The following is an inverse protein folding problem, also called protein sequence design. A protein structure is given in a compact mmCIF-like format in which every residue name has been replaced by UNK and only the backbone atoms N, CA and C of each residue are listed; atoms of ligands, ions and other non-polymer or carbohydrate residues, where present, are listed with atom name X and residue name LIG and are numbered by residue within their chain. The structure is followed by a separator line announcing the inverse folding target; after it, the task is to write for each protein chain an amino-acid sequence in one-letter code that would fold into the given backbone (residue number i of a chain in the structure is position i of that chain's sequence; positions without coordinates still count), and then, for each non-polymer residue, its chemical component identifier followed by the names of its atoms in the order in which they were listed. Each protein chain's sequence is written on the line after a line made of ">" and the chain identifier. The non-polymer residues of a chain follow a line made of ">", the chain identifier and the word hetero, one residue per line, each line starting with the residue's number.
data_IF_758511032833
#
_entry.id   IF_758511032833
#
_cell.length_a   1.000
_cell.length_b   1.000
_cell.length_c   1.000
_cell.angle_alpha   90.00
_cell.angle_beta   90.00
_cell.angle_gamma   90.00
#
_symmetry.space_group_name_H-M   'P 1'
#
loop_
_entity.id
_entity.type
_entity.pdbx_description
1 polymer ?
#
# COMPACT_ATOMS: atom_id res chain seq x y z
N UNK A 1 -9.42 -4.35 -18.33
CA UNK A 1 -10.38 -3.72 -17.35
C UNK A 1 -9.95 -3.22 -16.08
N UNK A 2 -9.31 -3.86 -15.26
CA UNK A 2 -8.53 -3.85 -14.01
C UNK A 2 -7.37 -2.37 -13.66
N UNK A 3 -6.61 -3.36 -14.72
CA UNK A 3 -4.95 -2.70 -14.96
C UNK A 3 -5.40 -1.37 -15.42
N UNK A 4 -6.26 -0.76 -16.44
CA UNK A 4 -6.09 0.46 -17.02
C UNK A 4 -6.70 1.01 -15.75
N UNK A 5 -7.32 1.02 -14.94
CA UNK A 5 -8.24 1.50 -14.00
C UNK A 5 -6.76 1.57 -13.09
N UNK A 6 -6.30 0.66 -12.65
CA UNK A 6 -4.91 0.90 -11.66
C UNK A 6 -4.53 2.24 -12.02
N UNK A 7 -4.06 1.91 -13.58
CA UNK A 7 -2.88 3.03 -13.77
C UNK A 7 -3.10 4.25 -13.94
N UNK A 8 -4.62 4.53 -13.77
CA UNK A 8 -5.37 5.96 -13.96
C UNK A 8 -5.80 6.26 -12.54
N UNK A 9 -5.35 5.51 -11.64
CA UNK A 9 -5.59 6.04 -9.83
C UNK A 9 -4.35 6.21 -9.75
N UNK A 10 -2.82 5.42 -10.35
CA UNK A 10 -1.65 5.88 -9.82
C UNK A 10 -1.30 7.48 -10.18
N UNK A 11 -1.68 7.45 -11.90
CA UNK A 11 -1.30 8.91 -11.96
C UNK A 11 -2.15 9.95 -11.32
N UNK A 12 -3.30 9.47 -10.42
CA UNK A 12 -3.99 10.64 -9.73
C UNK A 12 -3.22 10.52 -8.36
N UNK A 13 -2.95 9.22 -7.46
CA UNK A 13 -1.81 9.23 -5.89
C UNK A 13 -1.01 8.67 -6.39
N UNK A 14 -0.08 8.40 -7.06
CA UNK A 14 1.10 7.72 -6.70
C UNK A 14 2.18 8.48 -7.25
N UNK A 15 2.36 8.84 -8.81
CA UNK A 15 2.98 9.75 -9.42
C UNK A 15 2.57 10.89 -10.18
N UNK A 16 1.44 10.89 -10.36
CA UNK A 16 1.21 12.19 -11.60
C UNK A 16 1.06 13.65 -10.83
N UNK A 17 0.59 14.49 -11.96
CA UNK A 17 0.46 16.18 -11.85
C UNK A 17 -0.28 16.34 -10.54
N UNK A 18 -1.93 15.86 -10.34
CA UNK A 18 -2.70 15.97 -8.92
C UNK A 18 -1.67 16.07 -7.97
N UNK A 19 -1.30 14.43 -7.54
CA UNK A 19 -0.71 14.53 -6.39
C UNK A 19 0.49 15.33 -6.07
N UNK A 20 1.25 15.45 -7.34
CA UNK A 20 2.72 16.34 -6.91
C UNK A 20 1.96 17.95 -6.67
N UNK A 21 1.36 18.63 -7.67
CA UNK A 21 0.68 20.13 -7.42
C UNK A 21 -0.33 20.14 -5.85
N UNK A 22 -0.70 19.19 -5.53
CA UNK A 22 -1.56 19.02 -4.17
C UNK A 22 -0.12 19.25 -3.04
N UNK A 23 0.69 18.07 -3.07
CA UNK A 23 1.73 17.96 -2.06
C UNK A 23 2.55 19.37 -1.75
N UNK A 24 3.19 19.65 -2.97
CA UNK A 24 4.02 20.90 -3.23
C UNK A 24 3.15 21.86 -2.85
N UNK A 25 1.67 22.62 -2.81
CA UNK A 25 0.91 23.26 -2.31
C UNK A 25 1.53 23.46 -0.75
N UNK A 26 1.35 22.33 -0.47
CA UNK A 26 1.01 22.86 1.25
C UNK A 26 -0.13 23.04 1.57
N UNK A 27 -1.25 22.57 0.85
CA UNK A 27 -2.93 22.66 1.19
C UNK A 27 -3.10 22.04 2.25
N UNK A 28 -2.47 20.92 2.59
CA UNK A 28 -2.81 19.98 3.67
C UNK A 28 -1.46 19.67 4.85
N UNK A 29 -1.92 19.76 6.03
CA UNK A 29 -1.02 19.78 7.27
C UNK A 29 -0.15 18.64 6.90
N UNK A 30 -0.55 17.33 6.36
CA UNK A 30 0.15 16.38 6.19
C UNK A 30 -0.03 15.73 4.97
N UNK A 31 0.82 14.24 4.41
CA UNK A 31 1.04 14.07 2.83
C UNK A 31 0.08 13.08 2.84
N UNK A 32 -0.15 12.62 4.19
CA UNK A 32 -1.39 11.18 4.26
C UNK A 32 -2.71 12.27 3.65
N UNK A 33 -3.06 13.46 4.22
CA UNK A 33 -4.39 13.59 3.69
C UNK A 33 -5.03 13.43 2.72
N UNK A 34 -4.49 13.94 1.72
CA UNK A 34 -4.98 14.18 0.18
C UNK A 34 -5.16 12.63 -0.31
N UNK A 35 -4.70 11.65 -0.13
CA UNK A 35 -4.53 10.61 -0.74
C UNK A 35 -5.21 9.37 -0.05
N UNK A 36 -5.56 9.72 1.17
CA UNK A 36 -6.46 9.15 2.12
C UNK A 36 -8.43 9.65 1.50
N UNK A 37 -7.95 10.72 0.40
CA UNK A 37 -9.42 11.11 -0.30
C UNK A 37 -9.73 10.56 -1.30
N UNK A 38 -10.90 9.83 -1.25
CA UNK A 38 -11.38 9.16 -2.56
C UNK A 38 -11.93 10.24 -3.85
N UNK A 39 -12.52 9.68 -4.52
CA UNK A 39 -12.68 10.46 -5.87
C UNK A 39 -14.41 10.47 -5.77
N UNK A 40 -14.69 11.66 -6.15
CA UNK A 40 -16.25 12.39 -6.54
C UNK A 40 -16.91 11.30 -7.83
N UNK A 41 -16.28 11.39 -8.69
CA UNK A 41 -15.69 11.59 -10.31
C UNK A 41 -15.28 10.10 -10.75
N UNK A 42 -15.52 9.86 -12.26
CA UNK A 42 -14.57 8.88 -12.73
C UNK A 42 -13.21 9.33 -12.96
N UNK A 43 -11.88 8.29 -12.31
CA UNK A 43 -10.60 8.93 -12.54
C UNK A 43 -10.11 9.85 -14.33
N UNK A 44 -10.44 9.39 -15.27
CA UNK A 44 -10.48 10.04 -16.17
C UNK A 44 -11.02 11.32 -16.61
N UNK A 45 -11.98 11.05 -16.00
CA UNK A 45 -12.46 13.21 -15.84
C UNK A 45 -12.16 13.51 -14.82
N UNK A 46 -11.42 12.51 -14.01
CA UNK A 46 -10.93 13.88 -13.09
C UNK A 46 -9.32 14.22 -13.38
N UNK A 47 -8.87 13.39 -14.58
CA UNK A 47 -7.72 13.91 -14.88
C UNK A 47 -7.62 15.02 -15.71
N UNK A 48 -8.92 14.40 -16.53
CA UNK A 48 -9.07 15.57 -18.04
C UNK A 48 -9.55 17.22 -17.33
N UNK A 49 -10.36 16.79 -16.35
CA UNK A 49 -10.95 18.01 -15.79
C UNK A 49 -9.99 18.89 -14.67
N UNK A 50 -8.80 18.61 -14.62
CA UNK A 50 -7.96 18.59 -13.45
C UNK A 50 -6.38 19.27 -14.90
N UNK A 51 -6.42 18.69 -16.41
CA UNK A 51 -5.49 19.04 -17.15
C UNK A 51 -5.93 20.45 -17.84
N UNK A 52 -7.48 20.25 -17.68
CA UNK A 52 -8.30 21.92 -18.29
C UNK A 52 -7.93 23.17 -17.28
N UNK A 53 -7.61 23.01 -16.07
CA UNK A 53 -6.95 23.71 -15.17
C UNK A 53 -5.83 24.66 -16.12
N UNK A 54 -4.69 23.68 -16.55
CA UNK A 54 -3.01 24.36 -16.61
C UNK A 54 -2.64 24.72 -15.30
N UNK A 55 -2.26 26.00 -15.81
CA UNK A 55 -0.73 26.55 -15.00
C UNK A 55 -1.56 27.40 -14.01
N UNK A 56 -2.88 27.58 -14.10
CA UNK A 56 -3.58 27.69 -12.80
C UNK A 56 -4.17 27.32 -11.87
N UNK A 57 -3.52 25.65 -11.93
CA UNK A 57 -3.53 25.10 -11.12
C UNK A 57 -2.83 25.47 -10.03
N UNK A 58 -1.68 26.17 -10.30
CA UNK A 58 -0.50 26.85 -8.97
C UNK A 58 -1.25 27.52 -8.22
N UNK A 59 -2.40 28.10 -8.43
CA UNK A 59 -2.77 28.82 -7.62
C UNK A 59 -4.01 27.97 -6.82
N UNK A 60 -2.91 28.34 -5.05
CA UNK A 60 -3.71 27.39 -4.37
C UNK A 60 -5.26 27.96 -3.94
N UNK A 61 -6.09 28.58 -4.73
CA UNK A 61 -7.26 28.56 -4.38
C UNK A 61 -8.10 28.11 -5.73
N UNK A 62 -7.66 27.94 -6.43
CA UNK A 62 -8.05 27.38 -7.69
C UNK A 62 -7.89 25.54 -7.25
N UNK A 63 -6.48 25.49 -6.86
CA UNK A 63 -6.46 24.18 -6.66
C UNK A 63 -7.67 23.96 -5.66
N UNK A 64 -7.47 24.41 -4.34
CA UNK A 64 -8.55 24.28 -3.25
C UNK A 64 -9.87 23.62 -3.45
N UNK A 65 -10.56 24.82 -5.06
CA UNK A 65 -11.87 24.50 -5.53
C UNK A 65 -11.74 23.17 -6.32
N UNK A 66 -10.88 23.00 -6.93
CA UNK A 66 -11.11 21.71 -8.03
C UNK A 66 -10.99 20.53 -6.85
N UNK A 67 -10.02 20.31 -5.66
CA UNK A 67 -10.20 19.38 -4.96
C UNK A 67 -11.10 19.20 -4.14
N UNK A 68 -11.66 20.25 -3.66
CA UNK A 68 -13.07 20.30 -2.74
C UNK A 68 -14.41 19.50 -4.07
N UNK A 69 -14.19 19.78 -5.21
CA UNK A 69 -14.92 19.51 -5.82
C UNK A 69 -15.25 18.18 -6.47
N UNK A 70 -13.66 17.79 -6.39
CA UNK A 70 -13.45 16.06 -7.04
C UNK A 70 -13.15 15.16 -6.08
N UNK A 71 -12.94 15.72 -4.66
CA UNK A 71 -12.69 14.70 -3.62
C UNK A 71 -13.60 14.78 -2.60
N UNK A 72 -13.90 13.36 -2.26
CA UNK A 72 -14.38 13.44 -0.65
C UNK A 72 -13.79 13.39 0.47
N UNK A 73 -14.04 13.56 1.59
CA UNK A 73 -12.99 13.63 2.87
C UNK A 73 -12.61 12.67 2.91
N UNK A 74 -11.41 12.61 3.45
CA UNK A 74 -10.20 11.53 3.72
C UNK A 74 -11.11 10.50 4.37
N UNK A 75 -10.88 9.22 3.93
CA UNK A 75 -11.58 7.48 4.51
C UNK A 75 -10.33 7.14 5.61
N UNK A 76 -10.56 5.86 6.20
CA UNK A 76 -9.82 5.14 6.54
C UNK A 76 -9.65 3.51 5.68
N UNK A 77 -9.13 2.71 6.08
CA UNK A 77 -8.47 1.80 5.19
C UNK A 77 -8.48 0.56 6.26
N UNK A 78 -8.81 -0.78 5.57
CA UNK A 78 -8.53 -2.14 6.44
C UNK A 78 -6.77 -2.51 6.31
N UNK A 79 -6.40 -2.78 7.50
CA UNK A 79 -5.01 -3.20 7.54
C UNK A 79 -4.99 -4.45 8.13
N UNK A 80 -3.72 -5.25 7.50
CA UNK A 80 -3.41 -6.91 7.95
C UNK A 80 -3.48 -7.18 9.41
N UNK A 81 -2.20 -6.30 9.28
CA UNK A 81 -1.88 -6.73 10.89
C UNK A 81 -2.45 -6.14 12.21
N UNK A 82 -3.09 -5.40 11.78
CA UNK A 82 -4.27 -4.44 12.65
C UNK A 82 -5.62 -5.62 12.97
N UNK A 83 -5.86 -6.71 11.37
CA UNK A 83 -7.08 -6.76 11.06
C UNK A 83 -6.69 -8.70 12.24
N UNK A 84 -5.50 -8.74 11.97
CA UNK A 84 -5.01 -9.80 13.54
C UNK A 84 -5.58 -9.88 14.61
N UNK A 85 -5.36 -8.69 15.29
CA UNK A 85 -5.58 -8.31 16.88
C UNK A 85 -7.17 -8.41 17.09
N UNK A 86 -7.94 -7.60 15.50
CA UNK A 86 -9.46 -7.40 15.93
C UNK A 86 -9.96 -8.52 15.64
N UNK A 87 -9.23 -9.85 14.86
CA UNK A 87 -10.04 -10.57 14.34
C UNK A 87 -10.12 -11.33 15.75
N UNK A 88 -9.07 -11.69 16.32
CA UNK A 88 -8.85 -12.48 17.88
C UNK A 88 -10.20 -12.40 18.60
N UNK A 89 -10.55 -10.35 18.85
CA UNK A 89 -11.31 -10.25 19.80
C UNK A 89 -12.68 -10.80 19.39
N UNK A 90 -12.90 -10.48 17.95
CA UNK A 90 -14.26 -10.82 17.09
C UNK A 90 -14.25 -12.75 17.55
N UNK A 91 -13.40 -13.25 17.57
CA UNK A 91 -13.10 -14.71 17.49
C UNK A 91 -13.89 -14.76 19.47
N UNK A 92 -13.34 -14.45 19.84
CA UNK A 92 -13.29 -14.31 21.55
C UNK A 92 -14.94 -14.15 21.95
N UNK A 93 -15.40 -12.78 21.47
CA UNK A 93 -16.72 -12.68 21.71
C UNK A 93 -17.92 -12.97 20.53
N UNK A 94 -17.39 -14.23 20.15
CA UNK A 94 -18.07 -15.17 19.39
C UNK A 94 -19.06 -14.51 18.12
N UNK A 95 -18.17 -13.32 17.43
CA UNK A 95 -18.82 -12.90 16.19
C UNK A 95 -18.37 -13.40 15.06
N UNK A 96 -18.21 -14.32 15.00
CA UNK A 96 -17.86 -14.97 13.58
C UNK A 96 -17.70 -14.93 12.32
N UNK A 97 -19.30 -14.21 11.76
CA UNK A 97 -19.60 -13.78 10.53
C UNK A 97 -18.88 -12.66 10.09
N UNK A 98 -18.61 -11.61 11.54
CA UNK A 98 -17.37 -10.85 11.62
C UNK A 98 -16.38 -10.95 11.02
N UNK A 99 -15.88 -12.32 11.81
CA UNK A 99 -14.09 -12.80 11.44
C UNK A 99 -14.21 -13.28 10.23
N UNK A 100 -14.91 -13.76 9.64
CA UNK A 100 -15.09 -14.83 8.56
C UNK A 100 -14.95 -13.82 7.48
N UNK A 101 -15.83 -12.40 7.31
CA UNK A 101 -15.51 -11.22 6.68
C UNK A 101 -14.42 -10.78 6.84
N UNK A 102 -13.75 -10.27 7.40
CA UNK A 102 -12.67 -9.75 7.71
C UNK A 102 -11.40 -10.81 6.81
N UNK A 103 -11.75 -12.53 7.03
CA UNK A 103 -10.94 -13.11 6.40
C UNK A 103 -10.91 -12.99 4.29
N UNK A 104 -12.46 -12.45 4.75
CA UNK A 104 -12.51 -12.61 2.90
C UNK A 104 -12.14 -11.43 2.42
N UNK A 105 -12.42 -10.38 2.96
CA UNK A 105 -11.94 -8.73 2.59
C UNK A 105 -10.21 -9.51 1.79
N UNK A 106 -9.54 -9.94 3.17
CA UNK A 106 -8.16 -10.18 2.62
C UNK A 106 -7.61 -11.06 1.65
N UNK A 107 -8.67 -11.94 1.79
CA UNK A 107 -8.42 -13.50 0.47
C UNK A 107 -8.44 -12.48 -0.89
N UNK A 108 -10.13 -11.59 -0.87
CA UNK A 108 -10.44 -10.76 -2.14
C UNK A 108 -9.05 -10.00 -2.31
N UNK A 109 -8.30 -9.33 -1.59
CA UNK A 109 -6.62 -8.34 -2.20
C UNK A 109 -5.97 -9.55 -2.68
N UNK A 110 -5.54 -10.78 -2.20
CA UNK A 110 -4.66 -11.83 -2.61
C UNK A 110 -5.02 -12.53 -4.03
N UNK A 111 -6.29 -12.75 -4.58
CA UNK A 111 -6.94 -13.30 -5.17
C UNK A 111 -6.88 -12.10 -6.42
N UNK A 112 -7.08 -10.70 -5.92
CA UNK A 112 -6.71 -9.56 -7.38
C UNK A 112 -5.20 -8.99 -7.56
N UNK A 113 -4.87 -9.27 -6.28
CA UNK A 113 -2.99 -8.56 -6.40
C UNK A 113 -2.14 -9.88 -6.17
N UNK A 114 -2.43 -10.91 -5.92
CA UNK A 114 -1.49 -11.76 -5.43
C UNK A 114 -0.41 -11.93 -4.06
N UNK A 115 -1.38 -11.18 -3.07
CA UNK A 115 -0.52 -10.53 -2.03
C UNK A 115 -1.70 -9.68 -1.04
N UNK A 116 -1.68 -9.92 0.19
CA UNK A 116 -2.31 -8.42 1.31
C UNK A 116 -1.45 -7.23 1.19
N UNK A 117 -2.16 -6.09 0.58
CA UNK A 117 -0.66 -5.22 0.27
C UNK A 117 -0.83 -4.21 2.09
N UNK A 118 -0.34 -3.20 2.34
CA UNK A 118 -0.16 -2.86 3.82
C UNK A 118 -1.64 -2.48 3.75
N UNK A 119 -2.26 -1.45 3.09
CA UNK A 119 -3.91 -1.50 3.16
C UNK A 119 -4.63 -1.26 1.59
N UNK A 120 -5.63 -1.47 2.04
CA UNK A 120 -6.99 -0.90 0.48
C UNK A 120 -6.63 0.43 0.19
N UNK A 121 -5.32 0.65 -0.24
CA UNK A 121 -5.45 1.81 -1.00
C UNK A 121 -4.31 1.65 -2.45
N UNK A 122 -4.79 2.23 -3.96
CA UNK A 122 -3.34 1.93 -4.70
C UNK A 122 -1.90 2.07 -4.50
N UNK A 123 -1.46 3.30 -3.59
CA UNK A 123 -0.48 3.62 -3.36
C UNK A 123 0.06 2.15 -2.44
N UNK A 124 -0.26 1.20 -2.38
CA UNK A 124 0.13 0.67 -1.30
C UNK A 124 0.53 -1.10 -2.06
N UNK A 125 0.01 -1.21 -3.41
CA UNK A 125 -0.14 -2.19 -3.58
C UNK A 125 1.52 -2.28 -4.65
N UNK A 126 2.38 -1.71 -4.05
CA UNK A 126 3.51 -1.80 -3.97
C UNK A 126 4.41 -2.49 -2.78
N UNK A 127 3.87 -2.56 -1.61
CA UNK A 127 4.02 -3.51 -0.40
C UNK A 127 3.31 -4.23 0.35
N UNK A 128 3.39 -5.18 0.72
CA UNK A 128 2.75 -6.00 2.18
C UNK A 128 3.43 -5.73 3.19
N UNK A 129 2.79 -6.48 4.25
CA UNK A 129 3.11 -6.13 5.63
C UNK A 129 2.81 -7.61 6.57
N UNK A 130 3.39 -8.07 7.67
CA UNK A 130 3.82 -9.46 8.13
C UNK A 130 2.44 -10.62 7.61
N UNK A 131 2.64 -11.19 7.09
CA UNK A 131 1.76 -12.31 6.09
C UNK A 131 1.01 -12.79 7.37
N UNK A 132 -0.43 -12.75 7.75
CA UNK A 132 -0.97 -13.28 8.91
C UNK A 132 -2.24 -13.94 8.43
N UNK A 133 -3.01 -13.58 7.42
CA UNK A 133 -4.06 -14.44 6.95
C UNK A 133 -4.17 -15.92 7.03
N UNK A 134 -2.70 -16.42 6.63
CA UNK A 134 -3.14 -18.15 7.68
C UNK A 134 -3.01 -18.12 8.93
N UNK A 135 -2.63 -17.80 10.13
CA UNK A 135 -2.27 -17.83 11.07
C UNK A 135 -4.27 -17.12 11.47
N UNK A 136 -4.92 -16.16 10.69
CA UNK A 136 -6.44 -15.85 10.72
C UNK A 136 -7.04 -17.11 10.62
N UNK A 137 -7.09 -17.65 9.74
CA UNK A 137 -8.07 -18.43 9.08
C UNK A 137 -7.50 -19.63 10.27
N UNK A 138 -6.56 -20.51 10.18
CA UNK A 138 -6.34 -21.19 11.61
C UNK A 138 -6.91 -20.89 12.91
N UNK A 139 -6.52 -19.43 13.27
CA UNK A 139 -7.47 -19.04 14.28
C UNK A 139 -9.05 -18.92 14.30
N UNK A 140 -9.61 -18.60 13.10
CA UNK A 140 -10.95 -18.96 13.03
C UNK A 140 -11.68 -20.42 13.02
N UNK A 141 -10.85 -20.99 12.11
CA UNK A 141 -11.01 -22.67 12.27
C UNK A 141 -11.00 -22.94 13.47
N UNK A 142 -10.52 -22.86 14.79
CA UNK A 142 -9.94 -23.38 15.85
C UNK A 142 -11.20 -22.61 16.90
N UNK A 143 -11.83 -21.51 16.60
CA UNK A 143 -13.00 -20.97 17.14
C UNK A 143 -14.61 -21.87 16.55
N UNK A 144 -14.45 -22.31 15.43
CA UNK A 144 -15.84 -22.92 14.65
C UNK A 144 -15.80 -24.02 14.01
N UNK A 145 -14.69 -24.47 13.82
CA UNK A 145 -14.53 -26.12 13.33
C UNK A 145 -15.05 -25.78 11.70
N UNK A 146 -15.44 -25.12 11.00
CA UNK A 146 -15.64 -24.56 9.91
C UNK A 146 -14.50 -25.15 8.81
N UNK A 147 -14.90 -26.11 8.48
CA UNK A 147 -13.37 -26.65 7.21
C UNK A 147 -13.62 -26.79 6.15
N UNK A 148 -15.36 -26.28 5.99
CA UNK A 148 -15.75 -26.18 4.36
C UNK A 148 -14.96 -24.84 3.93
N UNK A 149 -14.99 -23.53 4.76
CA UNK A 149 -14.38 -22.33 4.59
C UNK A 149 -13.18 -22.16 4.52
N UNK A 150 -12.17 -23.13 5.06
CA UNK A 150 -10.97 -23.11 5.47
C UNK A 150 -10.69 -23.78 3.65
N UNK A 151 -11.63 -25.07 3.33
CA UNK A 151 -10.93 -25.71 2.34
C UNK A 151 -11.85 -24.38 0.63
N UNK A 152 -12.72 -23.66 1.37
CA UNK A 152 -12.97 -22.58 0.04
C UNK A 152 -12.04 -21.89 0.00
N UNK A 153 -11.09 -21.28 1.24
CA UNK A 153 -10.04 -20.22 0.83
C UNK A 153 -8.55 -20.75 0.86
N UNK A 154 -7.87 -21.94 1.07
CA UNK A 154 -7.07 -22.23 0.83
C UNK A 154 -6.50 -22.86 -0.59
N UNK A 155 -7.03 -21.86 -1.65
CA UNK A 155 -5.97 -21.55 -3.11
C UNK A 155 -5.64 -20.13 -2.75
N UNK A 156 -6.26 -19.62 -2.26
CA UNK A 156 -6.35 -18.32 -2.03
C UNK A 156 -4.79 -18.27 -0.78
N UNK A 157 -5.03 -18.81 0.31
CA UNK A 157 -3.75 -18.84 1.18
C UNK A 157 -2.54 -19.56 0.25
N UNK A 158 -2.85 -20.87 -0.62
CA UNK A 158 -1.54 -20.54 -0.98
C UNK A 158 -0.92 -20.38 -2.16
N UNK A 159 -1.93 -19.33 -2.60
CA UNK A 159 -1.51 -17.89 -3.70
C UNK A 159 -0.31 -17.10 -2.53
N UNK A 160 -1.23 -16.24 -1.85
CA UNK A 160 0.09 -15.71 -1.25
C UNK A 160 1.31 -16.11 -0.49
N UNK A 161 0.84 -17.28 -0.37
CA UNK A 161 2.72 -17.95 -0.28
C UNK A 161 3.25 -18.28 -0.71
N UNK A 162 2.71 -18.51 -2.21
CA UNK A 162 3.64 -18.29 -3.48
C UNK A 162 4.13 -17.21 -3.48
N UNK A 163 3.55 -15.98 -3.44
CA UNK A 163 4.27 -14.62 -3.28
C UNK A 163 5.08 -14.63 -2.93
N UNK A 164 5.13 -15.26 -1.31
CA UNK A 164 6.39 -15.37 -0.50
C UNK A 164 7.85 -15.80 -1.30
N UNK A 165 7.26 -17.07 -1.11
CA UNK A 165 8.87 -18.03 -1.55
C UNK A 165 8.88 -16.92 -3.16
N UNK A 166 8.09 -16.77 -4.14
CA UNK A 166 8.61 -16.57 -5.58
C UNK A 166 9.36 -14.71 -5.40
N UNK A 167 8.42 -14.03 -4.91
CA UNK A 167 8.93 -12.61 -4.75
C UNK A 167 9.55 -11.67 -3.68
N UNK A 168 9.61 -12.33 -2.47
CA UNK A 168 10.33 -12.25 -1.21
C UNK A 168 10.78 -12.99 -0.68
N UNK A 169 11.48 -14.50 -1.25
CA UNK A 169 12.89 -14.91 -0.89
C UNK A 169 13.70 -14.24 -1.45
N UNK A 170 15.35 -14.98 -0.47
CA UNK A 170 16.96 -14.62 -0.90
C UNK A 170 17.06 -15.39 -0.43
N UNK A 171 18.29 -16.12 -0.93
CA UNK A 171 19.56 -16.38 -0.53
C UNK A 171 20.73 -15.74 0.13
N UNK A 172 20.77 -16.50 1.59
CA UNK A 172 21.93 -15.36 2.44
C UNK A 172 22.88 -16.57 1.82
N UNK A 173 23.99 -15.82 1.19
CA UNK A 173 25.33 -16.46 1.09
C UNK A 173 26.64 -15.91 2.12
N UNK A 174 27.05 -16.77 3.01
CA UNK A 174 27.71 -16.74 3.96
C UNK A 174 29.45 -16.05 3.41
N UNK A 175 30.00 -15.22 3.82
CA UNK A 175 31.76 -14.86 3.19
C UNK A 175 32.56 -15.98 3.06
N UNK A 176 32.31 -16.89 3.32
CA UNK A 176 32.90 -18.34 3.01
C UNK A 176 32.24 -18.81 1.86
N UNK A 177 31.55 -18.46 1.49
CA UNK A 177 30.60 -19.62 0.74
C UNK A 177 30.06 -20.38 1.04
N UNK A 178 30.29 -20.94 2.01
CA UNK A 178 29.43 -22.42 2.57
C UNK A 178 28.37 -22.40 3.52
N UNK A 179 28.62 -21.42 3.95
CA UNK A 179 26.70 -20.70 4.88
C UNK A 179 25.58 -20.37 4.00
N UNK A 180 24.74 -21.20 3.67
CA UNK A 180 23.95 -20.64 2.70
C UNK A 180 22.21 -21.16 3.07
N UNK A 181 21.81 -20.21 3.06
CA UNK A 181 20.80 -20.38 3.70
C UNK A 181 19.01 -19.40 3.23
N UNK A 182 17.29 -19.95 2.39
CA UNK A 182 16.61 -19.28 2.34
C UNK A 182 16.32 -18.06 3.81
N UNK A 183 16.09 -17.16 3.34
CA UNK A 183 15.68 -16.31 4.02
C UNK A 183 14.26 -15.18 3.54
N UNK A 184 13.70 -14.44 4.45
CA UNK A 184 12.65 -13.28 3.23
C UNK A 184 12.66 -12.06 3.97
N UNK A 185 12.61 -11.38 3.04
CA UNK A 185 12.64 -9.79 3.36
C UNK A 185 11.67 -9.29 2.86
N UNK A 186 11.14 -7.74 3.76
CA UNK A 186 10.39 -6.94 3.52
C UNK A 186 10.94 -6.18 2.56
N UNK A 187 10.35 -6.13 1.17
CA UNK A 187 10.11 -5.20 0.08
C UNK A 187 9.64 -4.55 -0.90
N UNK A 188 9.36 -2.96 -1.09
CA UNK A 188 8.94 -2.59 -2.15
C UNK A 188 9.68 -1.95 -3.23
N UNK A 189 8.52 -2.19 -4.14
CA UNK A 189 9.34 -1.76 -5.46
C UNK A 189 8.87 -0.09 -5.73
N UNK A 190 8.82 0.22 -5.19
CA UNK A 190 9.32 1.95 -5.54
C UNK A 190 10.24 2.81 -5.62
N UNK A 191 10.09 3.64 -6.45
CA UNK A 191 11.38 4.13 -6.72
C UNK A 191 11.12 5.81 -6.83
N UNK A 192 9.90 6.25 -6.33
CA UNK A 192 9.48 7.53 -5.99
C UNK A 192 9.40 7.85 -4.19
N UNK A 193 9.22 8.96 -3.97
CA UNK A 193 8.37 9.09 -2.45
C UNK A 193 7.21 8.91 -2.18
N UNK A 194 6.79 7.84 -1.01
CA UNK A 194 5.54 7.21 -0.93
C UNK A 194 4.81 8.29 -0.62
N UNK A 195 3.28 8.36 -1.58
CA UNK A 195 2.58 9.40 -1.61
C UNK A 195 2.27 9.63 -0.23
N UNK A 196 1.57 9.19 0.82
CA UNK A 196 1.23 9.15 1.99
C UNK A 196 2.44 9.83 3.35
N UNK A 197 3.56 9.98 2.54
CA UNK A 197 4.77 10.35 3.07
C UNK A 197 5.62 11.40 2.03
N UNK A 198 5.32 11.83 1.06
CA UNK A 198 5.78 12.45 -0.30
C UNK A 198 6.39 13.46 -0.02
N UNK A 199 6.57 14.51 1.07
CA UNK A 199 7.45 15.84 1.51
C UNK A 199 8.48 15.11 2.33
N UNK A 200 7.88 14.09 3.37
CA UNK A 200 9.02 13.59 4.68
C UNK A 200 10.26 13.10 3.42
N UNK A 201 9.50 11.95 3.15
CA UNK A 201 10.78 10.78 1.48
C UNK A 201 11.34 12.10 0.72
N UNK A 202 11.10 13.36 0.22
CA UNK A 202 11.80 14.19 -0.13
C UNK A 202 12.71 15.22 0.48
N UNK A 203 12.24 15.33 1.66
CA UNK A 203 13.35 16.34 2.79
C UNK A 203 14.71 15.25 2.98
N UNK A 204 14.56 14.23 3.15
CA UNK A 204 14.53 13.22 4.02
C UNK A 204 15.96 12.57 3.00
N UNK A 205 15.68 12.27 1.43
CA UNK A 205 16.25 12.31 0.40
C UNK A 205 17.47 13.77 0.11
N UNK A 206 16.90 14.79 0.27
CA UNK A 206 17.58 15.98 0.34
C UNK A 206 18.64 16.33 1.91
N UNK A 207 18.37 15.90 2.52
CA UNK A 207 19.34 15.74 3.94
C UNK A 207 20.05 14.75 3.80
N UNK A 208 20.32 13.88 3.39
CA UNK A 208 21.37 13.02 2.95
C UNK A 208 22.64 13.41 1.91
N UNK A 209 21.74 13.82 0.70
CA UNK A 209 22.61 14.12 0.11
C UNK A 209 23.77 15.60 0.31
N UNK A 210 23.04 16.40 1.14
CA UNK A 210 24.01 17.43 1.78
C UNK A 210 25.08 17.35 2.83
N UNK A 211 24.32 16.04 3.58
CA UNK A 211 25.57 15.83 4.78
C UNK A 211 26.64 15.01 4.18
N UNK A 212 27.02 14.16 2.97
CA UNK A 212 28.01 13.43 2.36
C UNK A 212 28.11 12.04 2.49
N UNK A 213 26.35 11.94 2.47
CA UNK A 213 25.71 10.53 2.17
C UNK A 213 26.50 9.86 1.15
N UNK A 214 27.08 8.43 0.93
CA UNK A 214 27.55 8.26 -0.44
C UNK A 214 27.07 8.73 -1.36
N UNK A 215 27.82 9.15 -2.30
CA UNK A 215 28.06 9.69 -3.60
C UNK A 215 27.13 8.95 -4.67
N UNK A 216 27.14 7.56 -4.21
CA UNK A 216 27.03 6.52 -5.29
C UNK A 216 25.31 5.93 -5.54
N UNK A 217 24.93 6.23 -3.99
CA UNK A 217 23.58 5.76 -4.07
C UNK A 217 21.94 6.74 -4.79
N UNK A 218 21.78 6.55 -5.97
CA UNK A 218 20.55 6.69 -6.31
C UNK A 218 20.20 7.21 -5.63
N UNK A 219 19.19 8.26 -6.04
CA UNK A 219 17.67 8.62 -4.88
C UNK A 219 17.12 7.40 -4.81
N UNK A 220 16.48 6.78 -6.13
CA UNK A 220 15.47 5.43 -5.73
C UNK A 220 16.27 4.44 -5.31
N UNK A 221 17.19 4.44 -5.05
CA UNK A 221 18.13 3.34 -4.23
C UNK A 221 18.32 3.29 -3.01
N UNK A 222 18.20 5.07 -2.37
CA UNK A 222 18.38 5.22 -1.01
C UNK A 222 16.55 5.35 -0.65
N UNK A 223 15.80 5.51 -1.26
CA UNK A 223 14.19 5.56 -1.15
C UNK A 223 13.83 4.23 -1.29
N UNK A 224 14.34 3.35 -2.07
CA UNK A 224 13.85 1.80 -1.98
C UNK A 224 14.62 0.47 -0.62
N UNK A 225 15.30 1.21 -0.47
CA UNK A 225 16.17 0.95 0.79
C UNK A 225 15.41 1.33 2.01
N UNK A 226 14.91 2.58 2.03
CA UNK A 226 14.24 3.33 3.62
C UNK A 226 12.73 2.69 3.18
N UNK A 227 12.33 2.61 2.18
CA UNK A 227 11.10 1.39 2.28
C UNK A 227 10.85 0.20 2.69
N UNK A 228 12.13 -0.59 2.16
CA UNK A 228 12.41 -1.67 3.12
C UNK A 228 12.35 -2.02 4.77
N UNK A 229 12.41 -0.86 5.52
CA UNK A 229 12.71 -1.01 6.84
C UNK A 229 10.98 -0.60 7.21
N UNK A 230 10.17 -0.33 6.81
CA UNK A 230 8.72 -0.04 7.56
C UNK A 230 7.99 -0.85 6.43
#
# INVERSE_FOLDING_TARGET
>A
MLYTVLSVLSQIYCDGPILRTVQDSYMFPDSKHFVDMSLKFDPIATLRNFDELGEKANDIAVLREFVNSHFNPPGTELVEWDSFWILKGLIFSEMYETARGIIKNLAYMVDNHGFVPNGGRVYYLTRSQPPLLIPMVYDYFLGTGDLEFVMEVLPTLEKEYLFWINKRSRMFLGEDGKEKFPYYQYRATLHMPRPESYREDYELVHHLKNNGGPSAVNASTLISEMIKNL
#
